data_IF_263482666443
#
_entry.id   IF_263482666443
#
_cell.length_a   1.000
_cell.length_b   1.000
_cell.length_c   1.000
_cell.angle_alpha   90.00
_cell.angle_beta   90.00
_cell.angle_gamma   90.00
#
_symmetry.space_group_name_H-M   'P 1'
#
loop_
_entity.id
_entity.type
_entity.pdbx_description
1 polymer ?
#
# COMPACT_ATOMS: atom_id res chain seq x y z
N UNK A 1 26.84 -0.17 8.00
CA UNK A 1 26.07 -1.41 7.30
C UNK A 1 24.75 -0.85 6.51
N UNK A 2 23.88 -0.98 7.48
CA UNK A 2 22.89 -1.04 7.29
C UNK A 2 22.00 0.53 6.84
N UNK A 3 23.23 1.78 6.96
CA UNK A 3 23.21 2.60 6.43
C UNK A 3 23.41 3.38 5.06
N UNK A 4 24.22 2.05 4.43
CA UNK A 4 25.29 1.77 2.93
C UNK A 4 24.24 2.22 1.99
N UNK A 5 23.29 1.44 1.72
CA UNK A 5 22.19 1.19 0.62
C UNK A 5 21.47 2.40 0.45
N UNK A 6 21.04 3.53 1.72
CA UNK A 6 20.05 4.23 1.17
C UNK A 6 20.95 5.64 0.80
N UNK A 7 22.54 5.48 1.12
CA UNK A 7 23.44 6.75 0.51
C UNK A 7 24.63 6.11 -0.75
N UNK A 8 24.64 5.14 -1.13
CA UNK A 8 25.28 4.65 -2.18
C UNK A 8 24.60 4.99 -3.65
N UNK A 9 25.26 4.93 -4.73
CA UNK A 9 25.31 5.01 -6.09
C UNK A 9 25.20 3.37 -6.82
N UNK A 10 24.37 3.79 -8.33
CA UNK A 10 23.93 2.13 -8.50
C UNK A 10 25.96 1.30 -8.41
N UNK A 11 27.06 2.01 -8.87
CA UNK A 11 28.46 1.12 -9.27
C UNK A 11 28.63 1.20 -7.80
N UNK A 12 28.85 1.82 -7.17
CA UNK A 12 29.34 1.70 -5.17
C UNK A 12 27.92 0.51 -4.40
N UNK A 13 26.98 0.22 -5.05
CA UNK A 13 26.52 -0.53 -4.54
C UNK A 13 26.56 -2.15 -5.46
N UNK A 14 26.71 -2.03 -6.72
CA UNK A 14 27.16 -3.52 -7.56
C UNK A 14 28.51 -3.89 -6.88
N UNK A 15 29.73 -2.83 -6.65
CA UNK A 15 30.96 -3.18 -6.54
C UNK A 15 30.80 -3.23 -5.15
N UNK A 16 29.71 -3.52 -4.15
CA UNK A 16 29.81 -3.38 -3.00
C UNK A 16 29.37 -5.00 -2.58
N UNK A 17 28.47 -5.67 -3.72
CA UNK A 17 27.52 -6.69 -3.42
C UNK A 17 28.68 -7.73 -4.35
N UNK A 18 29.00 -7.91 -5.62
CA UNK A 18 29.95 -7.81 -6.41
C UNK A 18 30.85 -8.68 -5.29
N UNK A 19 31.62 -9.67 -4.98
CA UNK A 19 32.27 -10.53 -3.56
C UNK A 19 33.54 -10.73 -4.73
N UNK A 20 33.53 -11.79 -5.54
CA UNK A 20 34.92 -12.15 -5.99
C UNK A 20 35.10 -11.50 -7.13
N UNK A 21 34.43 -10.38 -8.19
CA UNK A 21 34.98 -9.18 -8.74
C UNK A 21 35.13 -10.22 -10.03
N UNK A 22 33.98 -10.70 -10.38
CA UNK A 22 33.60 -11.40 -11.54
C UNK A 22 33.37 -10.17 -12.23
N UNK A 23 32.53 -9.29 -11.98
CA UNK A 23 31.79 -8.21 -13.40
C UNK A 23 30.36 -8.71 -13.09
N UNK A 24 29.80 -9.67 -12.17
CA UNK A 24 28.35 -9.91 -12.26
C UNK A 24 28.10 -9.89 -11.11
N UNK A 25 26.56 -10.42 -10.46
CA UNK A 25 26.09 -10.97 -9.55
C UNK A 25 25.69 -12.06 -9.70
N UNK A 26 26.01 -13.32 -8.44
CA UNK A 26 25.54 -14.66 -8.17
C UNK A 26 23.90 -14.55 -7.63
N UNK A 27 22.97 -15.54 -7.68
CA UNK A 27 22.11 -15.32 -6.92
C UNK A 27 22.82 -15.59 -4.98
N UNK A 28 24.00 -16.09 -4.83
CA UNK A 28 24.13 -15.93 -3.53
C UNK A 28 24.46 -14.28 -3.16
N UNK A 29 25.09 -13.51 -4.20
CA UNK A 29 25.07 -12.25 -3.61
C UNK A 29 24.14 -11.15 -3.88
N UNK A 30 23.40 -11.50 -4.22
CA UNK A 30 21.96 -11.47 -4.74
C UNK A 30 20.71 -11.54 -3.17
N UNK A 31 21.20 -12.47 -2.67
CA UNK A 31 20.99 -12.52 -1.35
C UNK A 31 21.55 -11.90 -0.23
N UNK A 32 22.67 -11.34 -0.21
CA UNK A 32 22.91 -10.67 0.34
C UNK A 32 22.41 -9.00 0.22
N UNK A 33 22.33 -8.32 -1.27
CA UNK A 33 21.48 -7.23 -1.34
C UNK A 33 20.26 -7.49 -0.44
N UNK A 34 19.48 -8.25 -0.95
CA UNK A 34 18.13 -9.11 -0.17
C UNK A 34 18.10 -8.61 1.22
N UNK A 35 19.53 -9.28 1.90
CA UNK A 35 19.84 -9.60 3.49
C UNK A 35 19.86 -7.45 3.87
N UNK A 36 20.97 -6.93 3.28
CA UNK A 36 20.98 -5.29 3.51
C UNK A 36 19.55 -4.70 3.08
N UNK A 37 18.70 -5.12 2.29
CA UNK A 37 17.67 -4.37 1.76
C UNK A 37 16.39 -4.78 3.32
N UNK A 38 15.89 -5.82 3.10
CA UNK A 38 15.19 -6.18 4.09
C UNK A 38 15.53 -6.03 6.00
N UNK A 39 15.46 -5.25 6.39
CA UNK A 39 15.65 -5.21 7.89
C UNK A 39 14.65 -3.98 8.45
N UNK A 40 14.61 -4.29 9.74
CA UNK A 40 13.51 -3.41 10.86
C UNK A 40 14.42 -2.37 10.79
N UNK A 41 13.88 -0.94 11.75
CA UNK A 41 14.36 0.19 12.27
C UNK A 41 15.54 -0.48 13.46
N UNK A 42 15.98 -1.36 13.68
CA UNK A 42 16.90 -1.86 14.59
C UNK A 42 18.42 -2.94 13.84
N UNK A 43 18.04 -2.77 12.91
CA UNK A 43 19.20 -3.72 12.08
C UNK A 43 18.80 -4.98 11.78
N UNK A 44 17.62 -5.34 12.06
CA UNK A 44 17.00 -7.18 12.37
C UNK A 44 16.72 -7.14 10.85
N UNK A 45 17.88 -8.32 10.76
CA UNK A 45 17.33 -8.88 8.75
C UNK A 45 15.92 -9.68 8.72
N UNK A 46 14.59 -8.96 8.24
CA UNK A 46 13.57 -10.10 7.74
C UNK A 46 14.10 -11.00 6.75
N UNK A 47 13.40 -12.57 6.78
CA UNK A 47 13.55 -13.69 6.09
C UNK A 47 12.99 -13.28 4.95
N UNK A 48 13.97 -13.38 3.67
CA UNK A 48 12.97 -13.42 2.26
C UNK A 48 12.71 -15.47 2.03
N UNK A 49 11.82 -15.40 1.76
CA UNK A 49 11.28 -17.17 1.53
C UNK A 49 12.27 -17.53 0.22
N UNK A 50 13.05 -18.78 0.06
CA UNK A 50 13.95 -18.84 -0.96
C UNK A 50 13.24 -19.31 -2.19
N UNK A 51 11.66 -19.36 -2.95
CA UNK A 51 11.09 -19.15 -4.12
C UNK A 51 10.74 -17.48 -4.22
N UNK A 52 10.89 -16.71 -3.05
CA UNK A 52 10.66 -15.78 -3.44
C UNK A 52 12.04 -14.93 -3.94
N UNK A 53 13.12 -15.01 -2.96
CA UNK A 53 14.83 -14.31 -3.80
C UNK A 53 14.68 -15.50 -4.83
N UNK A 54 14.74 -16.45 -5.10
CA UNK A 54 14.37 -16.99 -6.99
C UNK A 54 13.89 -16.01 -7.55
N UNK A 55 12.63 -16.37 -7.90
CA UNK A 55 11.24 -15.31 -8.11
C UNK A 55 11.81 -14.14 -9.01
N UNK A 56 12.37 -13.12 -7.62
CA UNK A 56 12.91 -11.86 -7.60
C UNK A 56 14.49 -11.75 -8.38
N UNK A 57 14.92 -12.59 -8.33
CA UNK A 57 16.09 -12.57 -9.46
C UNK A 57 16.07 -13.38 -10.60
N UNK A 58 15.90 -14.24 -10.98
CA UNK A 58 14.31 -14.16 -11.98
C UNK A 58 14.15 -13.38 -12.85
N UNK A 59 13.24 -12.25 -12.37
CA UNK A 59 12.60 -10.78 -13.02
C UNK A 59 13.93 -10.14 -13.13
N UNK A 60 15.50 -9.92 -12.82
CA UNK A 60 16.21 -9.47 -13.28
C UNK A 60 17.60 -9.97 -13.91
N UNK A 61 17.82 -11.11 -13.96
CA UNK A 61 17.98 -12.22 -15.12
C UNK A 61 17.43 -12.18 -16.09
N UNK A 62 17.75 -11.55 -17.08
CA UNK A 62 16.70 -10.81 -18.36
C UNK A 62 16.99 -11.88 -19.67
N UNK A 63 18.89 -12.26 -19.73
CA UNK A 63 19.19 -13.13 -20.24
C UNK A 63 19.05 -14.66 -20.47
N UNK A 64 19.02 -14.93 -18.81
CA UNK A 64 18.74 -16.32 -18.81
C UNK A 64 20.06 -17.26 -18.51
N UNK A 65 20.93 -16.69 -18.27
CA UNK A 65 22.36 -17.25 -17.81
C UNK A 65 22.78 -17.75 -16.66
N UNK A 66 21.83 -17.39 -15.83
CA UNK A 66 21.74 -17.38 -14.49
C UNK A 66 22.74 -16.29 -13.46
N UNK A 67 23.18 -15.50 -14.17
CA UNK A 67 23.43 -14.15 -13.26
C UNK A 67 22.70 -12.89 -13.52
N UNK A 68 22.97 -12.09 -12.61
CA UNK A 68 22.42 -10.00 -13.02
C UNK A 68 23.61 -9.49 -13.41
N UNK A 69 24.01 -9.02 -14.71
CA UNK A 69 24.87 -7.98 -15.52
C UNK A 69 24.70 -6.70 -14.44
N UNK A 70 25.53 -5.94 -15.19
CA UNK A 70 25.12 -4.07 -15.16
C UNK A 70 24.75 -3.71 -15.30
N UNK A 71 23.93 -4.30 -16.58
CA UNK A 71 23.09 -3.37 -17.89
C UNK A 71 21.46 -4.07 -16.77
N UNK A 72 21.47 -5.17 -16.34
CA UNK A 72 20.38 -5.70 -15.32
C UNK A 72 19.89 -5.27 -14.48
N UNK A 73 21.22 -4.84 -13.46
CA UNK A 73 20.95 -4.68 -12.77
C UNK A 73 21.13 -3.11 -12.65
N UNK A 74 21.08 -1.99 -13.87
CA UNK A 74 20.89 -0.68 -13.51
C UNK A 74 19.11 -0.79 -13.57
N UNK A 75 18.33 -2.20 -13.93
CA UNK A 75 17.19 -2.00 -14.35
C UNK A 75 16.92 -2.36 -13.22
N UNK A 76 17.68 -3.18 -12.48
CA UNK A 76 16.93 -3.56 -11.08
C UNK A 76 17.11 -2.73 -9.97
N UNK A 77 18.02 -1.98 -9.91
CA UNK A 77 18.67 -0.66 -8.96
C UNK A 77 17.62 0.65 -9.64
N UNK A 78 17.11 0.89 -10.45
CA UNK A 78 16.44 1.69 -10.83
C UNK A 78 14.68 1.65 -10.59
N UNK A 79 14.45 0.40 -11.00
CA UNK A 79 13.01 -0.33 -10.98
C UNK A 79 12.63 -0.51 -8.90
N UNK A 80 13.55 -1.21 -8.41
CA UNK A 80 13.70 -1.94 -7.50
C UNK A 80 13.81 -1.58 -6.16
N UNK A 81 15.01 -1.64 -6.45
CA UNK A 81 16.63 -1.15 -4.98
C UNK A 81 16.29 0.36 -4.48
N UNK A 82 15.95 1.26 -5.60
CA UNK A 82 15.83 2.58 -5.17
C UNK A 82 14.23 2.76 -4.47
N UNK A 83 13.55 2.00 -4.72
CA UNK A 83 12.26 2.14 -4.65
C UNK A 83 11.91 1.28 -3.24
N UNK A 84 12.51 0.60 -2.95
CA UNK A 84 12.91 -0.17 -1.62
C UNK A 84 13.29 0.24 -0.48
N UNK A 85 14.34 1.26 -1.19
CA UNK A 85 15.12 2.21 -0.20
C UNK A 85 14.64 3.87 -0.23
N UNK A 86 13.87 4.36 -0.87
CA UNK A 86 13.47 5.99 -0.96
C UNK A 86 11.82 5.61 -1.60
N UNK A 87 11.00 5.22 -0.56
CA UNK A 87 9.48 5.15 -0.86
C UNK A 87 8.77 6.49 -1.49
N UNK A 88 8.01 6.45 -1.84
CA UNK A 88 6.98 7.26 -1.87
C UNK A 88 6.07 7.00 -1.36
N UNK A 89 5.52 7.59 -0.64
CA UNK A 89 4.27 7.17 1.09
C UNK A 89 3.24 8.17 0.31
N UNK A 90 1.55 7.64 0.20
CA UNK A 90 1.23 8.59 0.56
C UNK A 90 0.02 7.75 1.98
N UNK A 91 -0.82 8.59 2.33
CA UNK A 91 -1.35 7.52 3.60
C UNK A 91 -3.33 8.51 3.28
N UNK A 92 -3.80 7.12 3.61
CA UNK A 92 -5.03 7.58 3.07
C UNK A 92 -6.19 6.75 4.50
N UNK A 93 -7.28 8.41 4.67
CA UNK A 93 -7.53 7.76 5.86
C UNK A 93 -9.23 7.82 5.37
N UNK A 94 -9.71 6.97 5.32
CA UNK A 94 -10.97 6.22 4.92
C UNK A 94 -12.12 6.47 6.09
N UNK A 95 -13.00 7.08 5.80
CA UNK A 95 -14.27 7.39 6.23
C UNK A 95 -14.39 7.53 7.86
N UNK A 96 -13.44 8.08 8.18
CA UNK A 96 -13.70 9.37 9.75
C UNK A 96 -14.46 10.04 10.14
N UNK A 97 -15.83 9.81 9.38
CA UNK A 97 -17.04 10.46 9.95
C UNK A 97 -17.65 10.74 11.03
N UNK A 98 -18.52 11.90 11.09
CA UNK A 98 -19.64 11.97 12.83
C UNK A 98 -20.51 10.52 12.56
N UNK A 99 -21.15 9.73 11.19
CA UNK A 99 -22.32 9.08 11.42
C UNK A 99 -21.51 7.58 11.88
N UNK A 100 -20.27 7.17 11.72
CA UNK A 100 -19.34 6.05 11.80
C UNK A 100 -18.89 5.97 13.81
N UNK A 101 -18.69 7.33 13.99
CA UNK A 101 -18.27 7.23 15.77
C UNK A 101 -19.21 7.16 16.51
N UNK A 102 -20.26 8.58 16.13
CA UNK A 102 -21.13 8.81 17.10
C UNK A 102 -23.19 9.28 16.58
N UNK A 103 -23.12 8.96 15.06
CA UNK A 103 -24.46 9.37 14.37
C UNK A 103 -24.78 7.94 13.99
N UNK A 104 -25.56 8.02 12.96
CA UNK A 104 -26.43 6.62 12.38
C UNK A 104 -26.59 5.63 12.06
N UNK A 105 -24.87 5.41 11.62
CA UNK A 105 -24.08 3.85 11.33
C UNK A 105 -22.92 3.91 12.24
N UNK A 106 -23.22 3.99 14.00
CA UNK A 106 -21.93 4.19 14.40
C UNK A 106 -21.67 2.83 14.97
N UNK A 107 -20.04 2.03 14.79
CA UNK A 107 -19.43 0.66 14.80
C UNK A 107 -19.74 0.14 16.16
N UNK A 108 -19.93 1.36 17.39
CA UNK A 108 -20.26 0.34 18.46
C UNK A 108 -22.02 -0.55 18.55
N UNK A 109 -22.51 -0.35 17.69
CA UNK A 109 -24.13 -0.82 17.24
C UNK A 109 -23.39 -1.87 16.22
N UNK A 110 -22.88 -2.14 15.68
CA UNK A 110 -22.56 -3.37 14.75
C UNK A 110 -21.45 -4.59 15.23
N UNK A 111 -21.71 -5.70 14.82
CA UNK A 111 -21.38 -6.69 15.40
C UNK A 111 -19.84 -7.00 15.76
N UNK A 112 -19.15 -6.49 15.29
CA UNK A 112 -17.56 -6.27 16.41
C UNK A 112 -17.97 -5.45 17.58
N UNK A 113 -19.01 -4.83 17.85
CA UNK A 113 -18.69 -3.79 18.77
C UNK A 113 -17.59 -2.83 19.32
N UNK A 114 -16.99 -2.60 18.06
CA UNK A 114 -15.56 -1.52 18.48
C UNK A 114 -16.10 0.08 18.11
N UNK A 115 -14.98 0.24 19.20
CA UNK A 115 -15.39 2.04 19.06
C UNK A 115 -14.90 2.55 17.83
N UNK A 116 -15.53 3.23 17.38
CA UNK A 116 -15.06 4.22 16.05
C UNK A 116 -14.29 5.50 16.41
N UNK A 117 -14.01 5.75 17.38
CA UNK A 117 -13.83 6.77 18.19
C UNK A 117 -12.08 6.79 18.64
N UNK A 118 -12.13 4.91 18.71
CA UNK A 118 -10.72 4.53 19.16
C UNK A 118 -9.50 4.72 17.71
N UNK A 119 -9.69 4.85 16.52
CA UNK A 119 -8.78 4.94 15.86
C UNK A 119 -8.61 6.70 15.63
N UNK A 120 -9.48 7.44 16.40
CA UNK A 120 -8.48 9.08 16.09
C UNK A 120 -7.74 9.36 16.84
N UNK A 121 -7.14 9.10 17.77
CA UNK A 121 -5.77 9.25 18.67
C UNK A 121 -4.77 8.48 18.11
N UNK A 122 -4.65 7.28 17.54
CA UNK A 122 -3.86 7.05 16.51
C UNK A 122 -3.58 7.04 15.01
N UNK A 123 -4.58 8.13 14.52
CA UNK A 123 -4.69 8.31 13.28
C UNK A 123 -4.05 9.91 12.99
N UNK A 124 -4.30 10.69 14.11
CA UNK A 124 -3.74 11.72 14.86
C UNK A 124 -2.26 12.47 14.82
N UNK A 125 -1.98 11.38 13.98
CA UNK A 125 -0.35 11.45 13.58
C UNK A 125 0.26 11.90 12.32
N UNK A 126 -0.65 12.06 11.60
CA UNK A 126 0.24 12.23 9.60
C UNK A 126 -1.59 13.00 8.99
N UNK A 127 -1.21 12.75 7.27
CA UNK A 127 -1.96 13.78 6.81
C UNK A 127 -2.65 13.47 5.60
N UNK A 128 -4.02 14.61 5.41
CA UNK A 128 -4.90 13.89 4.49
C UNK A 128 -6.19 15.09 4.49
N UNK A 129 -7.38 14.55 2.95
CA UNK A 129 -8.75 15.23 2.70
C UNK A 129 -9.83 14.80 1.91
N UNK A 130 -11.00 15.07 1.26
CA UNK A 130 -12.21 15.15 1.04
C UNK A 130 -13.10 15.79 -0.28
N UNK A 131 -14.21 15.49 -0.98
CA UNK A 131 -14.56 14.65 -1.50
C UNK A 131 -15.96 14.84 -2.53
N UNK A 132 -16.18 13.86 -3.16
CA UNK A 132 -18.00 13.65 -4.04
C UNK A 132 -18.06 13.00 -5.29
N UNK A 133 -18.98 12.12 -6.33
CA UNK A 133 -19.15 11.36 -7.08
C UNK A 133 -20.81 10.86 -8.05
N UNK A 134 -20.88 9.78 -8.24
CA UNK A 134 -21.79 9.68 -10.07
C UNK A 134 -23.22 8.19 -10.39
N UNK A 135 -23.25 7.49 -10.30
CA UNK A 135 -24.53 6.77 -11.08
C UNK A 135 -24.50 4.60 -10.79
N UNK A 136 -25.85 4.41 -11.15
CA UNK A 136 -26.59 2.95 -10.25
C UNK A 136 -26.16 1.59 -10.49
N UNK A 137 -26.56 0.53 -9.45
CA UNK A 137 -26.39 -0.63 -9.51
C UNK A 137 -27.44 -1.61 -7.91
N UNK A 138 -27.42 -3.14 -8.00
CA UNK A 138 -27.98 -3.53 -6.65
C UNK A 138 -26.71 -4.05 -5.94
N UNK A 139 -26.98 -3.31 -4.47
CA UNK A 139 -26.28 -3.17 -2.88
C UNK A 139 -26.42 -3.66 -1.88
N UNK A 140 -25.92 -3.73 -0.83
CA UNK A 140 -26.28 -3.85 -0.07
C UNK A 140 -26.71 -2.68 1.07
N UNK A 141 -28.10 -2.49 0.96
CA UNK A 141 -28.51 -1.69 1.75
C UNK A 141 -28.31 -1.45 3.51
N UNK A 142 -27.56 -0.16 3.51
CA UNK A 142 -27.08 0.43 5.13
C UNK A 142 -28.58 1.46 5.36
N UNK A 143 -28.21 1.61 6.48
CA UNK A 143 -29.14 2.56 7.10
C UNK A 143 -28.87 3.65 6.80
N UNK A 144 -29.53 4.85 6.40
CA UNK A 144 -29.02 6.72 5.88
C UNK A 144 -28.39 7.40 6.64
N UNK A 145 -26.66 7.21 6.37
CA UNK A 145 -25.47 7.72 6.61
C UNK A 145 -25.13 8.33 5.38
N UNK A 146 -23.95 9.87 6.19
CA UNK A 146 -23.07 10.27 5.12
C UNK A 146 -23.86 11.05 4.08
N UNK A 147 -25.09 11.47 4.56
CA UNK A 147 -25.55 11.99 3.88
C UNK A 147 -24.97 13.40 3.37
N UNK A 148 -24.92 13.77 2.39
CA UNK A 148 -24.43 15.21 1.58
C UNK A 148 -24.80 16.39 2.09
N UNK A 149 -23.46 16.78 2.78
CA UNK A 149 -23.91 18.08 3.22
C UNK A 149 -24.61 18.33 4.84
N UNK A 150 -24.65 17.28 5.39
CA UNK A 150 -25.03 16.99 6.93
C UNK A 150 -23.58 16.78 7.76
N UNK A 151 -24.08 17.10 9.24
CA UNK A 151 -23.32 16.86 10.51
C UNK A 151 -22.54 15.13 10.15
N UNK A 152 -23.68 14.30 9.88
CA UNK A 152 -23.16 13.24 10.09
C UNK A 152 -22.07 12.85 8.76
N UNK A 153 -22.17 13.87 8.09
CA UNK A 153 -21.06 13.28 6.49
C UNK A 153 -20.01 14.32 6.35
N UNK A 154 -19.71 15.40 8.08
CA UNK A 154 -18.26 15.73 8.25
C UNK A 154 -17.72 14.59 8.62
N UNK A 155 -16.39 14.91 8.64
CA UNK A 155 -15.15 14.79 9.39
C UNK A 155 -15.48 14.97 10.94
N UNK A 156 -15.02 13.53 11.64
CA UNK A 156 -15.14 14.15 12.87
C UNK A 156 -14.21 15.26 13.94
N UNK A 157 -15.10 16.11 14.33
CA UNK A 157 -13.83 17.18 15.05
C UNK A 157 -13.06 17.11 15.31
N UNK A 158 -12.30 16.09 15.77
CA UNK A 158 -11.15 15.55 16.80
C UNK A 158 -9.90 14.76 15.56
N UNK A 159 -10.23 14.60 14.38
CA UNK A 159 -9.53 14.77 13.23
C UNK A 159 -8.91 15.76 13.07
N UNK A 160 -7.20 15.23 13.45
CA UNK A 160 -6.60 16.58 12.44
C UNK A 160 -5.95 16.14 11.01
N UNK A 161 -6.66 17.44 10.19
CA UNK A 161 -6.46 17.94 9.56
C UNK A 161 -5.51 19.05 8.78
N UNK A 162 -5.26 18.93 7.71
CA UNK A 162 -3.56 19.49 7.84
C UNK A 162 -3.59 20.25 6.19
N UNK A 163 -2.28 21.24 6.28
CA UNK A 163 -2.17 22.01 5.16
C UNK A 163 -2.05 20.84 3.91
N UNK A 164 -2.48 21.59 2.76
CA UNK A 164 -2.38 21.72 1.44
C UNK A 164 -2.92 20.05 0.64
N UNK A 165 -3.58 18.94 1.68
CA UNK A 165 -3.53 17.59 0.91
C UNK A 165 -5.23 17.69 0.29
N UNK A 166 -4.85 16.42 -0.22
CA UNK A 166 -6.18 16.29 -1.48
C UNK A 166 -7.32 15.20 -0.76
N UNK A 167 -8.33 14.94 -1.75
CA UNK A 167 -9.30 15.31 -1.41
C UNK A 167 -10.53 14.47 -2.34
N UNK A 168 -10.77 13.43 -1.84
CA UNK A 168 -11.46 11.78 -2.48
C UNK A 168 -12.92 11.37 -1.74
N UNK A 169 -13.63 11.18 -2.64
CA UNK A 169 -15.10 10.33 -2.35
C UNK A 169 -15.17 9.71 -3.12
N UNK A 170 -16.42 8.83 -2.87
CA UNK A 170 -16.93 7.22 -3.15
C UNK A 170 -18.22 8.19 -2.79
N UNK A 171 -19.26 6.61 -3.43
CA UNK A 171 -20.72 6.62 -3.01
C UNK A 171 -21.24 7.88 -3.05
N UNK A 172 -21.18 9.17 -3.48
CA UNK A 172 -22.31 9.96 -4.28
C UNK A 172 -22.84 9.86 -4.93
N UNK A 173 -22.95 8.43 -5.65
CA UNK A 173 -23.35 8.02 -6.91
C UNK A 173 -24.93 8.08 -6.28
N UNK A 174 -26.18 8.69 -6.49
CA UNK A 174 -27.54 8.25 -5.87
C UNK A 174 -27.86 7.11 -5.94
N UNK A 175 -27.24 6.23 -6.47
CA UNK A 175 -27.66 4.47 -7.13
C UNK A 175 -26.54 3.46 -7.38
N UNK A 176 -25.24 3.64 -7.05
CA UNK A 176 -24.74 2.91 -6.79
C UNK A 176 -23.33 3.21 -5.90
N UNK A 177 -23.23 2.30 -4.72
CA UNK A 177 -22.02 2.27 -3.76
C UNK A 177 -20.60 2.08 -4.13
N UNK A 178 -19.60 2.97 -2.94
CA UNK A 178 -18.53 2.75 -3.59
C UNK A 178 -17.66 2.68 -2.20
N UNK A 179 -17.06 1.29 -1.73
CA UNK A 179 -17.06 0.93 -1.05
C UNK A 179 -14.97 1.33 -0.95
N UNK A 180 -14.47 1.03 -2.09
CA UNK A 180 -13.13 1.82 -2.71
C UNK A 180 -13.22 3.10 -2.76
N UNK A 181 -12.32 3.92 -2.54
CA UNK A 181 -11.87 5.28 -2.67
C UNK A 181 -10.93 5.84 -3.97
N UNK A 182 -11.09 4.14 -4.72
CA UNK A 182 -10.29 4.20 -6.44
C UNK A 182 -11.34 3.81 -7.29
N UNK A 183 -12.06 3.08 -7.24
CA UNK A 183 -13.42 2.85 -7.99
C UNK A 183 -14.88 3.11 -7.36
N UNK A 184 -15.78 3.34 -7.96
CA UNK A 184 -17.45 2.42 -7.90
C UNK A 184 -17.55 0.69 -7.57
N UNK A 185 -18.26 0.66 -7.14
CA UNK A 185 -18.41 -1.29 -6.89
C UNK A 185 -18.69 -1.40 -8.42
N UNK A 186 -18.95 -0.85 -9.51
CA UNK A 186 -18.67 -1.66 -11.05
C UNK A 186 -17.68 -1.07 -11.62
N UNK A 187 -16.45 -0.43 -10.97
CA UNK A 187 -15.32 0.00 -11.59
C UNK A 187 -16.16 1.31 -12.73
N UNK A 188 -17.09 1.61 -12.66
CA UNK A 188 -17.65 2.65 -14.23
C UNK A 188 -16.70 3.76 -14.38
N UNK A 189 -16.89 4.38 -12.69
CA UNK A 189 -15.83 5.63 -12.61
C UNK A 189 -14.89 5.67 -12.10
N UNK A 190 -13.99 6.14 -12.07
CA UNK A 190 -13.06 6.46 -11.71
C UNK A 190 -12.85 7.45 -10.30
N UNK A 191 -12.31 7.41 -9.43
CA UNK A 191 -12.25 8.36 -8.13
C UNK A 191 -11.01 9.51 -9.21
N UNK A 192 -10.75 10.98 -8.64
CA UNK A 192 -9.54 11.55 -8.78
C UNK A 192 -8.08 10.71 -8.08
N UNK A 193 -8.68 9.51 -7.25
CA UNK A 193 -6.98 9.06 -6.54
C UNK A 193 -5.83 8.87 -7.19
N UNK A 194 -6.65 8.12 -8.18
CA UNK A 194 -5.60 7.65 -8.99
C UNK A 194 -4.30 8.16 -10.13
N UNK A 195 -5.24 8.95 -10.76
CA UNK A 195 -4.40 10.26 -11.40
C UNK A 195 -3.25 10.92 -10.33
N UNK A 196 -4.49 11.31 -9.23
CA UNK A 196 -2.99 12.10 -7.99
C UNK A 196 -2.10 11.47 -7.43
N UNK A 197 -2.15 9.88 -7.53
CA UNK A 197 -1.18 9.24 -6.86
C UNK A 197 0.09 8.82 -7.89
N UNK A 198 -0.21 8.76 -9.30
CA UNK A 198 0.25 9.04 -10.60
C UNK A 198 0.99 10.45 -10.89
N UNK A 199 0.68 11.33 -10.70
CA UNK A 199 0.96 12.71 -10.66
C UNK A 199 2.08 13.09 -9.44
N UNK A 200 2.32 12.23 -8.43
CA UNK A 200 3.18 12.38 -7.12
C UNK A 200 4.26 11.69 -7.70
N UNK A 201 4.11 10.14 -8.76
CA UNK A 201 4.62 9.06 -8.47
C UNK A 201 4.90 8.30 -7.12
N UNK A 202 3.52 8.19 -6.29
CA UNK A 202 3.16 7.29 -5.38
C UNK A 202 3.73 6.08 -5.42
N UNK A 203 4.47 5.32 -4.50
CA UNK A 203 4.85 4.06 -4.60
C UNK A 203 4.20 3.13 -3.60
N UNK A 204 3.98 3.73 -2.74
CA UNK A 204 3.42 2.99 -0.78
C UNK A 204 2.06 3.73 -0.76
N UNK A 205 1.14 3.19 -0.54
CA UNK A 205 -0.23 3.34 0.29
C UNK A 205 -0.32 2.80 1.22
N UNK A 206 -0.55 3.86 2.28
CA UNK A 206 -0.61 3.40 4.09
C UNK A 206 -2.72 4.14 4.07
N UNK A 207 -2.72 3.08 4.29
CA UNK A 207 -4.41 2.61 5.04
C UNK A 207 -4.55 2.59 5.95
N UNK A 208 -5.87 3.49 6.65
CA UNK A 208 -6.61 2.94 8.09
C UNK A 208 -8.14 3.97 8.13
N UNK A 209 -8.67 4.04 9.22
CA UNK A 209 -10.29 4.59 9.38
C UNK A 209 -11.04 3.24 9.26
N UNK A 210 -11.79 3.69 9.06
CA UNK A 210 -13.58 3.20 8.92
C UNK A 210 -14.26 2.46 7.66
N UNK A 211 -15.18 1.83 7.20
CA UNK A 211 -15.03 0.62 8.06
C UNK A 211 -14.03 -0.71 7.67
N UNK A 212 -13.20 -1.27 8.68
CA UNK A 212 -11.92 -2.28 8.37
C UNK A 212 -12.60 -2.77 7.00
N UNK A 213 -13.37 -4.02 7.24
CA UNK A 213 -14.08 -4.59 6.56
C UNK A 213 -14.92 -4.60 5.24
N UNK A 214 -15.32 -2.90 5.56
CA UNK A 214 -15.84 -2.81 3.77
C UNK A 214 -15.17 -1.92 3.09
N UNK A 215 -15.03 -0.62 4.03
CA UNK A 215 -14.10 0.41 3.05
C UNK A 215 -12.62 0.97 3.26
N UNK A 216 -12.06 0.49 4.00
CA UNK A 216 -11.08 0.27 4.13
C UNK A 216 -10.31 -1.42 3.59
N UNK A 217 -10.54 -2.28 3.66
CA UNK A 217 -10.67 -3.25 2.52
C UNK A 217 -10.62 -3.27 1.40
N UNK A 218 -12.07 -3.01 0.90
CA UNK A 218 -11.75 -2.43 -0.40
C UNK A 218 -11.08 -1.62 -0.97
N UNK A 219 -10.73 -0.07 -0.24
CA UNK A 219 -9.69 0.09 -0.57
C UNK A 219 -7.80 -0.01 -0.64
N UNK A 220 -7.77 -1.11 0.09
CA UNK A 220 -6.64 -1.81 0.27
C UNK A 220 -6.08 -3.23 -0.87
N UNK A 221 -7.15 -3.84 -1.41
CA UNK A 221 -7.58 -4.44 -2.64
C UNK A 221 -7.30 -3.89 -3.83
N UNK A 222 -7.94 -2.87 -3.83
CA UNK A 222 -8.05 -1.75 -5.03
C UNK A 222 -5.83 -1.20 -5.05
N UNK A 223 -5.82 -0.80 -4.41
CA UNK A 223 -4.33 -0.30 -4.22
C UNK A 223 -3.24 -1.60 -4.75
N UNK A 224 -3.24 -2.72 -3.82
CA UNK A 224 -2.67 -3.56 -4.59
C UNK A 224 -3.24 -4.51 -5.31
N UNK A 225 -4.38 -4.52 -6.22
CA UNK A 225 -4.56 -4.58 -7.56
C UNK A 225 -4.21 -3.13 -8.70
N UNK A 226 -4.17 -2.43 -8.21
CA UNK A 226 -3.32 -0.78 -9.12
C UNK A 226 -1.71 -0.85 -9.09
N UNK A 227 -1.27 -2.25 -8.63
CA UNK A 227 0.19 -2.38 -8.35
C UNK A 227 0.64 -1.41 -7.22
N UNK A 228 -0.04 -0.93 -6.59
CA UNK A 228 0.79 0.11 -5.65
C UNK A 228 1.50 -1.31 -4.12
N UNK A 229 2.40 -0.47 -3.76
CA UNK A 229 2.95 -1.20 -2.17
C UNK A 229 2.00 -1.08 -1.10
N UNK A 230 1.33 -1.51 -0.64
CA UNK A 230 0.08 -1.47 0.26
C UNK A 230 0.51 -2.12 2.04
N UNK A 231 -0.04 -0.98 2.83
CA UNK A 231 0.33 -0.93 4.25
C UNK A 231 -0.97 -0.76 4.97
N UNK A 232 -1.61 -1.38 5.85
CA UNK A 232 -2.67 -1.63 6.49
C UNK A 232 -2.69 -1.54 7.81
N UNK A 233 -2.88 -0.12 8.49
CA UNK A 233 -2.52 -0.23 9.66
C UNK A 233 -3.97 -0.32 10.64
N UNK A 234 -3.43 -1.58 11.45
CA UNK A 234 -4.54 -2.72 12.36
C UNK A 234 -4.58 -1.72 13.35
N UNK A 235 -4.14 -1.03 14.33
CA UNK A 235 -4.47 -0.30 15.73
C UNK A 235 -5.21 1.09 15.20
N UNK A 236 -4.91 1.75 13.78
CA UNK A 236 -6.06 2.76 13.18
C UNK A 236 -6.88 2.32 12.64
N UNK A 237 -7.87 1.04 12.35
CA UNK A 237 -8.92 0.93 12.02
C UNK A 237 -9.94 0.09 12.93
N UNK A 238 -11.31 0.30 12.46
CA UNK A 238 -12.23 -0.35 13.24
C UNK A 238 -13.21 -0.88 12.43
N UNK A 239 -13.97 -2.05 12.21
CA UNK A 239 -14.76 -2.18 11.13
C UNK A 239 -15.97 -3.10 11.63
N UNK A 240 -17.43 -3.82 10.81
CA UNK A 240 -18.27 -4.05 11.71
C UNK A 240 -18.94 -5.19 11.66
N UNK A 241 -17.98 -6.44 11.10
CA UNK A 241 -17.88 -7.52 11.85
C UNK A 241 -16.61 -8.40 12.10
N UNK A 242 -16.23 -9.34 13.05
CA UNK A 242 -14.52 -9.98 13.02
C UNK A 242 -14.57 -10.78 12.28
N UNK A 243 -15.23 -11.41 11.75
CA UNK A 243 -14.99 -12.40 10.60
C UNK A 243 -14.77 -12.01 9.38
N UNK A 244 -15.63 -11.26 9.25
CA UNK A 244 -15.20 -10.19 7.70
C UNK A 244 -14.00 -9.46 7.79
N UNK A 245 -13.53 -8.65 9.04
CA UNK A 245 -12.40 -8.08 9.45
C UNK A 245 -10.95 -9.61 8.91
N UNK A 246 -11.12 -10.56 9.83
CA UNK A 246 -10.03 -11.93 9.37
C UNK A 246 -9.76 -12.13 7.96
N UNK A 247 -11.21 -12.24 7.36
CA UNK A 247 -11.13 -12.22 5.93
C UNK A 247 -10.31 -11.25 5.25
N UNK A 248 -10.67 -9.72 5.34
CA UNK A 248 -9.62 -8.56 4.92
C UNK A 248 -8.42 -8.71 5.53
N UNK A 249 -7.57 -8.93 6.49
CA UNK A 249 -6.78 -9.07 6.87
C UNK A 249 -5.86 -10.91 5.81
N UNK A 250 -6.87 -11.39 5.83
CA UNK A 250 -5.99 -13.25 5.27
C UNK A 250 -5.97 -12.20 3.77
N UNK A 251 -6.89 -11.59 3.36
CA UNK A 251 -6.79 -11.34 1.26
C UNK A 251 -5.70 -10.54 1.64
N UNK A 252 -5.43 -9.13 2.35
CA UNK A 252 -4.42 -8.58 2.21
C UNK A 252 -2.90 -8.65 2.51
N UNK A 253 -3.13 -9.98 3.04
CA UNK A 253 -1.75 -10.76 3.28
C UNK A 253 -1.38 -11.53 2.02
N UNK A 254 -2.05 -12.00 1.27
CA UNK A 254 -2.27 -13.12 0.56
C UNK A 254 -1.82 -12.61 -0.25
N UNK A 255 -1.91 -11.33 -0.38
CA UNK A 255 -1.83 -10.06 -1.35
C UNK A 255 -0.49 -9.50 -1.89
N UNK A 256 0.08 -9.91 -0.92
CA UNK A 256 1.63 -9.50 -0.36
C UNK A 256 1.75 -8.12 -0.27
N UNK A 257 0.17 -7.88 0.29
CA UNK A 257 0.30 -6.06 1.20
C UNK A 257 0.74 -7.00 2.79
N UNK A 258 1.06 -5.48 3.67
CA UNK A 258 1.67 -5.91 5.13
C UNK A 258 0.44 -4.78 6.54
N UNK A 259 0.49 -6.13 6.98
CA UNK A 259 -0.51 -5.45 8.05
C UNK A 259 0.59 -4.59 9.66
N UNK A 260 0.59 -3.91 9.78
CA UNK A 260 1.40 -3.39 10.67
C UNK A 260 0.29 -2.35 11.97
N UNK A 261 1.21 -1.73 12.87
CA UNK A 261 0.53 -1.05 13.89
C UNK A 261 1.36 0.50 13.66
N UNK A 262 0.49 1.82 14.02
CA UNK A 262 1.32 2.69 14.06
C UNK A 262 2.23 3.20 14.78
N UNK A 263 2.51 2.84 15.27
CA UNK A 263 4.06 2.37 16.34
C UNK A 263 5.30 2.20 15.13
N UNK A 264 4.98 1.45 14.26
CA UNK A 264 6.12 1.00 13.00
C UNK A 264 6.00 1.87 11.66
N UNK A 265 4.90 2.27 11.44
CA UNK A 265 5.04 3.16 10.31
C UNK A 265 5.60 4.38 9.68
N UNK A 266 6.41 5.14 11.18
CA UNK A 266 7.37 5.70 11.19
C UNK A 266 8.70 5.13 10.25
N UNK A 267 8.97 4.70 10.76
CA UNK A 267 10.41 3.89 10.61
C UNK A 267 10.31 3.36 9.25
N UNK A 268 9.11 2.36 8.98
CA UNK A 268 9.11 1.74 7.22
C UNK A 268 8.73 3.42 6.15
N UNK A 269 8.17 4.39 6.43
CA UNK A 269 8.61 5.55 5.67
C UNK A 269 9.99 6.70 5.27
N UNK A 270 10.32 6.67 6.90
CA UNK A 270 11.66 6.76 6.92
C UNK A 270 12.99 6.17 6.28
N UNK A 271 12.51 4.85 5.28
CA UNK A 271 12.81 3.67 4.83
C UNK A 271 13.79 2.63 5.35
N UNK A 272 13.94 3.20 6.75
CA UNK A 272 14.68 2.27 8.30
C UNK A 272 14.30 0.72 8.32
N UNK A 273 12.60 1.18 8.54
CA UNK A 273 11.93 -0.46 8.14
C UNK A 273 11.33 -1.18 7.46
N UNK A 274 12.18 -2.32 6.47
CA UNK A 274 12.02 -2.18 5.06
C UNK A 274 12.08 -3.65 4.93
N UNK A 275 10.16 -3.98 4.45
CA UNK A 275 9.47 -5.55 4.80
C UNK A 275 9.93 -6.35 3.39
N UNK A 276 9.84 -7.49 3.08
CA UNK A 276 10.19 -8.17 2.12
C UNK A 276 9.46 -8.55 1.22
N UNK A 277 8.05 -8.87 1.41
CA UNK A 277 6.36 -8.64 1.30
C UNK A 277 6.10 -7.24 0.47
N UNK A 278 6.40 -6.42 1.04
CA UNK A 278 6.66 -4.93 -0.24
C UNK A 278 7.37 -5.08 -0.83
N UNK A 279 8.53 -5.96 -0.76
CA UNK A 279 9.82 -5.79 -1.70
C UNK A 279 9.47 -6.85 -2.90
N UNK A 280 9.19 -7.92 -2.92
CA UNK A 280 8.66 -8.77 -3.43
C UNK A 280 7.16 -8.72 -4.48
N UNK A 281 6.15 -7.84 -3.18
CA UNK A 281 5.09 -7.49 -4.58
C UNK A 281 5.16 -6.45 -5.61
N UNK A 282 6.70 -5.53 -5.35
CA UNK A 282 7.26 -4.74 -6.58
C UNK A 282 7.67 -5.53 -8.15
N UNK A 283 8.54 -6.61 -6.97
CA UNK A 283 9.25 -7.16 -7.97
C UNK A 283 7.95 -7.94 -8.76
N UNK A 284 6.88 -8.32 -8.59
CA UNK A 284 5.80 -9.08 -9.36
C UNK A 284 5.38 -8.42 -9.99
N UNK A 285 5.26 -6.91 -10.08
CA UNK A 285 4.51 -5.75 -10.74
C UNK A 285 5.48 -5.18 -11.91
N UNK A 286 6.75 -5.66 -11.70
CA UNK A 286 7.59 -5.14 -12.94
C UNK A 286 7.67 -6.84 -13.76
N UNK A 287 7.48 -7.78 -13.18
CA UNK A 287 7.62 -8.66 -14.07
C UNK A 287 6.22 -8.64 -15.22
N UNK A 288 5.10 -8.17 -14.53
CA UNK A 288 3.78 -8.33 -15.41
C UNK A 288 3.99 -6.78 -16.33
N UNK A 289 4.87 -5.89 -15.89
CA UNK A 289 5.29 -4.13 -17.05
C UNK A 289 6.17 -4.96 -18.17
N UNK A 290 6.94 -5.83 -17.61
CA UNK A 290 8.15 -6.95 -18.51
C UNK A 290 7.12 -7.14 -19.93
N UNK A 291 6.39 -8.11 -19.17
CA UNK A 291 5.46 -8.98 -19.83
C UNK A 291 4.75 -8.07 -20.97
N UNK A 292 4.08 -7.30 -20.91
CA UNK A 292 3.28 -6.44 -21.29
C UNK A 292 4.29 -5.66 -22.30
N UNK A 293 5.31 -5.23 -21.91
CA UNK A 293 6.17 -4.46 -22.67
C UNK A 293 6.81 -5.56 -24.22
N UNK A 294 6.91 -6.66 -24.17
CA UNK A 294 7.31 -7.63 -24.55
C UNK A 294 5.65 -7.78 -25.79
N UNK A 295 5.08 -8.05 -24.99
CA UNK A 295 3.73 -8.49 -25.76
C UNK A 295 2.97 -7.46 -27.12
N UNK A 296 3.57 -6.36 -26.60
CA UNK A 296 3.01 -4.65 -27.56
C UNK A 296 4.43 -4.48 -28.57
N UNK A 297 5.42 -5.42 -28.00
CA UNK A 297 6.48 -5.46 -29.85
C UNK A 297 6.57 -6.43 -30.39
N UNK A 298 5.56 -7.42 -30.49
CA UNK A 298 4.77 -8.58 -31.35
C UNK A 298 3.65 -8.09 -31.80
N UNK A 299 3.20 -7.12 -31.96
CA UNK A 299 1.99 -6.52 -33.20
C UNK A 299 2.08 -5.54 -33.85
#
# INVERSE_FOLDING_TARGET
MADSLVNLDMDACFSAFDRDADGFLSIEEFELICRALFRNDRGKIYGVEDYQLREIFDIFDTKKDGVIDRDEFEVCWNRWIKICTRPRSAFLIVDVQNDFITGSLNIKHCAAQQDGSEVIEPINLYDTVTFKGPLGLKQRLWPRHCVQDSWGAELHKDLKIVDKAIKIYKGTNPEVDSYSVFWDNKKLTTTTLSSQLQDKGATDIYICGLAYDVCVGATAVDALTSGYRTILIDDCSRGVDLVDIEKTKSMVIASNGVIVNSSQVKAMVEGRDRRPELGYKLALEIKQFFKETINDKEK
#
